data_IF_132590003977
#
_entry.id   IF_132590003977
#
_cell.length_a   1.000
_cell.length_b   1.000
_cell.length_c   1.000
_cell.angle_alpha   90.00
_cell.angle_beta   90.00
_cell.angle_gamma   90.00
#
_symmetry.space_group_name_H-M   'P 1'
#
loop_
_entity.id
_entity.type
_entity.pdbx_description
1 polymer ?
#
# COMPACT_ATOMS: atom_id res chain seq x y z
N UNK A 1 3.51 25.55 -34.72
CA UNK A 1 2.06 26.10 -35.35
C UNK A 1 1.21 25.07 -34.51
N UNK A 2 -0.05 25.06 -34.37
CA UNK A 2 -1.66 24.59 -33.82
C UNK A 2 -1.12 22.83 -33.31
N UNK A 3 -0.83 22.47 -34.72
CA UNK A 3 -0.58 20.41 -35.06
C UNK A 3 0.60 20.29 -33.85
N UNK A 4 1.82 20.77 -33.70
CA UNK A 4 2.46 20.80 -32.24
C UNK A 4 2.11 21.10 -31.30
N UNK A 5 1.02 22.14 -30.87
CA UNK A 5 0.69 22.66 -30.04
C UNK A 5 -0.13 21.31 -29.40
N UNK A 6 -0.91 20.88 -29.92
CA UNK A 6 -1.93 19.81 -29.88
C UNK A 6 -1.74 18.85 -29.54
N UNK A 7 -0.31 18.61 -29.98
CA UNK A 7 0.62 17.06 -29.65
C UNK A 7 1.16 17.39 -28.42
N UNK A 8 1.54 18.42 -27.76
CA UNK A 8 2.60 18.47 -26.66
C UNK A 8 1.21 18.31 -26.05
N UNK A 9 0.02 18.71 -25.59
CA UNK A 9 -0.96 18.93 -24.74
C UNK A 9 -1.32 17.78 -24.67
N UNK A 10 -1.79 16.01 -26.17
CA UNK A 10 -1.88 15.36 -25.71
C UNK A 10 -1.06 14.66 -24.99
N UNK A 11 0.07 14.63 -25.31
CA UNK A 11 1.62 13.83 -24.34
C UNK A 11 1.27 14.21 -23.16
N UNK A 12 1.33 15.74 -22.63
CA UNK A 12 1.26 16.19 -21.29
C UNK A 12 0.15 15.31 -20.63
N UNK A 13 -1.21 15.42 -21.32
CA UNK A 13 -2.16 14.66 -20.72
C UNK A 13 -2.19 13.03 -20.36
N UNK A 14 -1.40 12.59 -21.10
CA UNK A 14 -1.03 10.97 -21.05
C UNK A 14 -0.02 10.98 -20.37
N UNK A 15 0.87 11.76 -20.06
CA UNK A 15 1.55 11.61 -18.98
C UNK A 15 0.97 11.98 -17.65
N UNK A 16 -0.17 12.75 -17.52
CA UNK A 16 -0.46 13.12 -16.24
C UNK A 16 -1.50 11.82 -16.08
N UNK A 17 -2.25 11.15 -16.84
CA UNK A 17 -2.51 10.00 -16.90
C UNK A 17 -1.99 9.19 -16.32
N UNK A 18 -1.15 8.90 -16.86
CA UNK A 18 0.26 7.72 -16.67
C UNK A 18 0.56 7.90 -15.13
N UNK A 19 1.08 9.08 -14.66
CA UNK A 19 1.52 9.47 -13.25
C UNK A 19 0.76 9.11 -11.67
N UNK A 20 -1.29 9.68 -12.83
CA UNK A 20 -2.09 9.33 -11.48
C UNK A 20 -2.49 8.06 -11.75
N UNK A 21 -2.30 6.85 -12.92
CA UNK A 21 -2.46 5.50 -12.60
C UNK A 21 -1.42 4.98 -11.82
N UNK A 22 -0.20 5.23 -11.74
CA UNK A 22 1.00 5.18 -11.18
C UNK A 22 0.23 5.05 -9.46
N UNK A 23 0.03 6.21 -9.56
CA UNK A 23 0.30 6.67 -8.14
C UNK A 23 -1.08 5.60 -7.09
N UNK A 24 -1.86 5.50 -7.96
CA UNK A 24 -3.40 5.29 -7.26
C UNK A 24 -3.06 3.39 -7.13
N UNK A 25 -2.39 3.13 -8.19
CA UNK A 25 -1.70 1.60 -8.05
C UNK A 25 -0.64 1.01 -7.09
N UNK A 26 0.03 2.35 -6.77
CA UNK A 26 1.39 2.47 -5.34
C UNK A 26 0.43 2.44 -4.40
N UNK A 27 -0.70 3.35 -4.28
CA UNK A 27 -2.01 3.87 -2.72
C UNK A 27 -2.37 2.49 -2.44
N UNK A 28 -2.52 1.56 -3.38
CA UNK A 28 -3.34 0.39 -3.08
C UNK A 28 -2.37 -0.71 -2.99
N UNK A 29 -1.32 -0.90 -3.33
CA UNK A 29 -0.28 -1.67 -2.67
C UNK A 29 -0.07 -1.55 -1.24
N UNK A 30 0.12 -0.14 -1.07
CA UNK A 30 0.55 0.46 0.46
C UNK A 30 -0.89 0.15 1.53
N UNK A 31 -1.58 0.12 0.92
CA UNK A 31 -3.21 -0.27 1.94
C UNK A 31 -2.95 -1.87 1.72
N UNK A 32 -2.61 -2.60 0.59
CA UNK A 32 -2.77 -3.87 1.31
C UNK A 32 -1.14 -4.50 2.03
N UNK A 33 -0.36 -3.83 1.66
CA UNK A 33 1.27 -4.21 2.85
C UNK A 33 0.73 -3.59 4.31
N UNK A 34 -0.19 -2.22 4.14
CA UNK A 34 -0.45 -1.89 5.63
C UNK A 34 -0.85 -3.40 6.19
N UNK A 35 -2.26 -3.12 5.27
CA UNK A 35 -3.72 -4.51 6.07
C UNK A 35 -2.59 -5.65 6.15
N UNK A 36 -1.87 -6.21 5.55
CA UNK A 36 -1.07 -7.40 5.58
C UNK A 36 -0.04 -7.37 7.09
N UNK A 37 0.60 -6.13 7.63
CA UNK A 37 1.50 -5.82 8.49
C UNK A 37 0.97 -5.55 9.69
N UNK A 38 -0.36 -5.02 10.05
CA UNK A 38 -1.61 -5.32 11.16
C UNK A 38 -2.29 -6.19 11.67
N UNK A 39 -2.16 -7.51 10.42
CA UNK A 39 -2.58 -8.54 10.77
C UNK A 39 -1.37 -9.28 11.21
N UNK A 40 -0.29 -9.36 10.81
CA UNK A 40 0.62 -9.97 11.67
C UNK A 40 1.03 -9.50 12.34
N UNK A 41 0.88 -8.11 12.79
CA UNK A 41 1.42 -7.47 14.55
C UNK A 41 -0.10 -8.12 15.33
N UNK A 42 -1.03 -8.13 14.77
CA UNK A 42 -2.07 -8.86 15.74
C UNK A 42 -2.20 -10.14 16.47
N UNK A 43 -1.26 -10.65 15.03
CA UNK A 43 -1.30 -12.37 15.16
C UNK A 43 -0.15 -12.56 16.33
N UNK A 44 1.06 -11.53 15.87
CA UNK A 44 2.12 -12.05 17.08
C UNK A 44 1.73 -11.44 18.78
N UNK A 45 1.10 -10.65 18.60
CA UNK A 45 0.20 -9.67 19.99
C UNK A 45 -0.23 -11.08 20.98
N UNK A 46 -1.13 -11.48 20.01
CA UNK A 46 -1.76 -12.56 20.44
C UNK A 46 -1.34 -13.59 20.70
N UNK A 47 -0.27 -14.30 19.87
CA UNK A 47 0.67 -15.55 20.02
C UNK A 47 1.74 -15.53 21.36
N UNK A 48 2.46 -14.00 21.61
CA UNK A 48 3.14 -13.97 22.91
C UNK A 48 2.00 -14.09 24.28
N UNK A 49 0.55 -13.11 23.65
CA UNK A 49 -0.14 -13.30 25.34
C UNK A 49 -0.71 -14.86 25.32
N UNK A 50 -0.62 -15.39 24.82
CA UNK A 50 -1.18 -16.97 24.75
C UNK A 50 0.42 -17.88 25.51
N UNK A 51 1.43 -17.11 25.15
CA UNK A 51 3.13 -17.63 25.55
C UNK A 51 2.84 -17.16 26.63
N UNK A 52 2.57 -16.36 27.32
CA UNK A 52 2.75 -15.85 28.41
C UNK A 52 1.93 -16.44 29.77
N UNK A 53 0.47 -16.37 29.37
CA UNK A 53 -0.34 -17.34 30.16
C UNK A 53 -0.10 -18.36 30.24
N UNK A 54 0.45 -19.48 28.94
CA UNK A 54 0.87 -20.60 29.35
C UNK A 54 1.87 -20.97 30.20
N UNK A 55 3.31 -19.88 30.39
CA UNK A 55 3.97 -20.02 31.33
C UNK A 55 3.86 -19.52 32.55
N UNK A 56 2.83 -18.64 32.96
CA UNK A 56 2.31 -18.42 34.06
C UNK A 56 1.35 -19.81 34.29
N UNK A 57 0.50 -20.25 34.00
CA UNK A 57 0.07 -21.42 34.29
C UNK A 57 1.20 -22.56 34.74
N UNK A 58 2.31 -22.69 34.22
CA UNK A 58 3.22 -23.55 34.92
C UNK A 58 3.92 -23.11 35.97
N UNK A 59 4.13 -22.14 36.57
CA UNK A 59 4.65 -21.75 37.78
C UNK A 59 3.34 -21.72 38.62
#
# INVERSE_FOLDING_TARGET
MAMQELTQIAAAEEQARAICEQARAEAAELAVQAEKDGTARLNAVISGAQERMREAKRQ
#
